data_IF_828048575782
#
_entry.id   IF_828048575782
#
_cell.length_a   1.000
_cell.length_b   1.000
_cell.length_c   1.000
_cell.angle_alpha   90.00
_cell.angle_beta   90.00
_cell.angle_gamma   90.00
#
_symmetry.space_group_name_H-M   'P 1'
#
loop_
_entity.id
_entity.type
_entity.pdbx_description
1 polymer ?
#
# COMPACT_ATOMS: atom_id res chain seq x y z
N UNK A 1 41.90 39.46 0.89
CA UNK A 1 42.17 38.52 1.70
C UNK A 1 41.41 37.28 1.21
N UNK A 2 42.27 36.73 0.22
CA UNK A 2 41.12 35.97 -1.12
C UNK A 2 41.64 34.45 -0.46
N UNK A 3 40.39 33.31 -1.38
CA UNK A 3 40.61 32.05 -1.75
C UNK A 3 41.53 30.67 -1.06
N UNK A 4 41.17 30.14 0.16
CA UNK A 4 41.20 28.31 0.04
C UNK A 4 40.33 27.98 0.29
N UNK A 5 39.62 27.15 -0.48
CA UNK A 5 38.82 25.71 -0.33
C UNK A 5 38.19 25.29 -1.84
N UNK A 6 39.22 25.38 -2.71
CA UNK A 6 39.21 24.76 -4.14
C UNK A 6 40.19 24.27 -5.07
N UNK A 7 40.57 23.23 -4.58
CA UNK A 7 41.91 22.57 -5.32
C UNK A 7 42.31 21.15 -4.26
N UNK A 8 41.30 20.27 -4.68
CA UNK A 8 41.61 19.10 -4.49
C UNK A 8 40.60 17.79 -5.39
N UNK A 9 40.43 18.28 -6.64
CA UNK A 9 40.64 17.23 -7.76
C UNK A 9 41.33 17.24 -8.61
N UNK A 10 41.86 16.32 -9.37
CA UNK A 10 43.11 16.11 -10.32
C UNK A 10 44.13 15.58 -9.66
N UNK A 11 45.05 14.54 -10.20
CA UNK A 11 45.90 14.09 -9.51
C UNK A 11 45.48 12.64 -8.64
N UNK A 12 45.57 11.36 -9.14
CA UNK A 12 46.05 9.82 -9.51
C UNK A 12 45.21 9.56 -10.65
N UNK A 13 45.59 9.36 -12.00
CA UNK A 13 45.44 8.53 -13.04
C UNK A 13 46.87 7.65 -13.17
N UNK A 14 47.16 6.53 -12.47
CA UNK A 14 48.25 5.92 -13.42
C UNK A 14 48.93 4.78 -12.46
N UNK A 15 47.75 3.70 -13.03
CA UNK A 15 48.17 2.19 -12.68
C UNK A 15 47.43 0.98 -13.30
N UNK A 16 48.68 0.70 -14.66
CA UNK A 16 48.31 -0.63 -14.76
C UNK A 16 46.86 -1.35 -15.13
N UNK A 17 46.49 -1.72 -16.35
CA UNK A 17 44.98 -1.83 -16.31
C UNK A 17 45.11 -3.81 -16.50
N UNK A 18 45.91 -4.52 -16.12
CA UNK A 18 45.96 -6.11 -16.17
C UNK A 18 45.62 -6.72 -15.11
N UNK A 19 46.09 -5.70 -13.56
CA UNK A 19 45.54 -5.81 -12.46
C UNK A 19 44.83 -6.43 -12.22
N UNK A 20 43.32 -5.59 -12.73
CA UNK A 20 42.01 -5.75 -12.47
C UNK A 20 40.87 -6.73 -12.82
N UNK A 21 41.52 -7.67 -14.06
CA UNK A 21 40.97 -8.44 -14.30
C UNK A 21 40.79 -9.95 -13.87
N UNK A 22 41.71 -10.45 -12.68
CA UNK A 22 41.68 -11.62 -12.06
C UNK A 22 40.90 -11.58 -11.04
N UNK A 23 40.61 -9.91 -10.46
CA UNK A 23 39.86 -10.34 -8.95
C UNK A 23 38.39 -10.06 -9.27
N UNK A 24 37.83 -9.80 -10.55
CA UNK A 24 35.95 -9.89 -10.51
C UNK A 24 36.26 -11.13 -11.71
N UNK A 25 36.37 -11.92 -12.00
CA UNK A 25 36.41 -13.22 -12.27
C UNK A 25 36.01 -14.42 -11.04
N UNK A 26 36.80 -14.34 -9.43
CA UNK A 26 36.56 -14.71 -8.36
C UNK A 26 35.64 -14.65 -7.60
N UNK A 27 34.39 -13.20 -8.05
CA UNK A 27 33.72 -12.70 -7.61
C UNK A 27 32.28 -12.98 -8.05
N UNK A 28 32.43 -13.57 -9.32
CA UNK A 28 31.04 -14.08 -10.56
C UNK A 28 31.00 -15.33 -9.92
N UNK A 29 32.10 -15.99 -10.07
CA UNK A 29 31.85 -17.39 -9.80
C UNK A 29 31.26 -18.27 -8.27
N UNK A 30 31.72 -17.12 -7.37
CA UNK A 30 30.81 -17.25 -6.50
C UNK A 30 29.44 -16.52 -5.86
N UNK A 31 28.78 -16.19 -7.10
CA UNK A 31 27.26 -15.53 -7.10
C UNK A 31 26.25 -16.72 -7.78
N UNK A 32 26.86 -17.46 -8.36
CA UNK A 32 26.28 -18.93 -8.95
C UNK A 32 26.13 -20.33 -8.09
N UNK A 33 26.19 -19.99 -6.68
CA UNK A 33 25.78 -21.36 -6.27
C UNK A 33 25.63 -20.80 -4.59
N UNK A 34 24.42 -19.26 -4.39
CA UNK A 34 23.53 -20.17 -3.40
C UNK A 34 22.54 -21.33 -3.63
N UNK A 35 23.32 -22.32 -2.44
CA UNK A 35 22.21 -23.42 -2.80
C UNK A 35 20.53 -22.71 -2.79
N UNK A 36 19.62 -23.56 -3.89
CA UNK A 36 18.56 -23.38 -3.92
C UNK A 36 18.05 -23.13 -2.52
N UNK A 37 17.58 -22.13 -1.52
CA UNK A 37 16.95 -22.71 0.25
C UNK A 37 15.83 -23.95 0.03
N UNK A 38 16.09 -24.92 -0.10
CA UNK A 38 15.31 -25.97 0.40
C UNK A 38 13.89 -26.31 0.85
N UNK A 39 12.35 -26.44 0.03
CA UNK A 39 11.52 -26.68 0.81
C UNK A 39 10.95 -26.77 2.40
N UNK A 40 10.12 -26.00 2.41
CA UNK A 40 10.01 -26.37 4.14
C UNK A 40 9.18 -27.69 4.47
N UNK A 41 10.01 -28.18 5.16
CA UNK A 41 9.26 -29.71 5.71
C UNK A 41 8.11 -29.63 6.29
N UNK A 42 7.59 -28.87 6.95
CA UNK A 42 6.21 -28.41 7.47
C UNK A 42 5.51 -27.89 6.58
N UNK A 43 5.70 -27.14 5.54
CA UNK A 43 4.66 -27.29 4.59
C UNK A 43 4.45 -28.43 3.46
N UNK A 44 5.30 -29.16 3.40
CA UNK A 44 5.36 -30.67 2.94
C UNK A 44 4.75 -31.68 3.61
N UNK A 45 5.31 -31.58 4.72
CA UNK A 45 4.57 -32.56 5.53
C UNK A 45 2.44 -32.15 5.47
N UNK A 46 2.38 -30.88 6.11
CA UNK A 46 0.84 -30.31 5.76
C UNK A 46 0.28 -31.14 4.17
N UNK A 47 0.74 -30.37 3.12
CA UNK A 47 0.22 -31.12 1.67
C UNK A 47 0.19 -32.75 1.81
N UNK A 48 0.85 -33.34 2.28
CA UNK A 48 1.20 -35.34 2.16
C UNK A 48 0.31 -35.65 2.93
N UNK A 49 -0.13 -34.94 4.24
CA UNK A 49 -1.24 -35.50 5.66
C UNK A 49 -3.06 -35.43 5.13
N UNK A 50 -3.01 -34.34 4.38
CA UNK A 50 -4.09 -33.92 4.16
C UNK A 50 -4.92 -34.64 2.47
N UNK A 51 -5.61 -35.43 2.51
CA UNK A 51 -6.13 -36.08 1.39
C UNK A 51 -6.57 -34.86 0.19
N UNK A 52 -7.32 -33.67 0.85
CA UNK A 52 -7.28 -32.97 -0.37
C UNK A 52 -6.47 -32.24 -1.07
N UNK A 53 -5.04 -31.91 -0.81
CA UNK A 53 -3.91 -31.48 -1.69
C UNK A 53 -3.22 -32.51 -2.33
N UNK A 54 -3.78 -33.97 -1.93
CA UNK A 54 -2.91 -35.16 -3.02
C UNK A 54 -2.57 -34.70 -4.44
N UNK A 55 -1.73 -34.74 -4.94
CA UNK A 55 -1.00 -34.52 -5.91
C UNK A 55 -0.80 -33.15 -6.42
N UNK A 56 -1.23 -32.16 -5.41
CA UNK A 56 -0.87 -30.76 -5.68
C UNK A 56 0.42 -29.75 -5.65
N UNK A 57 1.13 -30.79 -4.68
CA UNK A 57 2.74 -30.67 -4.69
C UNK A 57 3.59 -30.73 -5.80
N UNK A 58 2.79 -31.13 -6.74
CA UNK A 58 3.77 -31.30 -8.42
C UNK A 58 2.74 -30.22 -9.23
N UNK A 59 1.82 -29.53 -8.75
CA UNK A 59 1.25 -28.50 -9.58
C UNK A 59 1.78 -27.11 -9.04
N UNK A 60 2.46 -27.15 -7.95
CA UNK A 60 3.01 -26.00 -7.11
C UNK A 60 3.91 -25.29 -7.99
N UNK A 61 4.23 -24.13 -7.83
CA UNK A 61 6.22 -23.86 -8.01
C UNK A 61 7.01 -23.96 -6.77
N UNK A 62 8.04 -24.51 -7.18
CA UNK A 62 9.21 -24.67 -5.61
C UNK A 62 9.43 -23.21 -5.14
N UNK A 63 8.91 -22.41 -5.35
CA UNK A 63 8.97 -21.19 -4.66
C UNK A 63 8.22 -20.89 -3.57
N UNK A 64 6.48 -21.37 -4.04
CA UNK A 64 5.59 -21.59 -2.91
C UNK A 64 5.47 -22.41 -1.62
N UNK A 65 6.46 -23.54 -1.90
CA UNK A 65 6.56 -24.55 -0.78
C UNK A 65 7.51 -24.02 -0.21
N UNK A 66 8.29 -22.97 -0.36
CA UNK A 66 9.03 -22.42 1.02
C UNK A 66 8.39 -21.75 1.62
N UNK A 67 9.36 -20.58 2.96
CA UNK A 67 8.30 -19.82 3.93
C UNK A 67 9.40 -18.46 3.44
N UNK A 68 9.01 -17.73 3.35
CA UNK A 68 9.09 -16.04 3.53
C UNK A 68 8.59 -15.46 4.93
N UNK A 69 9.56 -14.41 5.13
CA UNK A 69 9.58 -13.49 5.78
C UNK A 69 8.41 -12.19 5.29
N UNK A 70 8.64 -11.59 4.50
CA UNK A 70 7.46 -10.86 3.77
C UNK A 70 7.10 -11.36 2.28
N UNK A 71 6.19 -12.57 1.87
CA UNK A 71 6.06 -12.76 0.42
C UNK A 71 5.25 -11.79 -0.67
N UNK A 72 6.00 -11.99 -1.93
CA UNK A 72 5.36 -10.92 -2.17
C UNK A 72 3.76 -10.75 -2.82
N UNK A 73 3.83 -12.57 -3.18
CA UNK A 73 2.21 -13.01 -3.56
C UNK A 73 1.87 -13.86 -2.43
N UNK A 74 0.42 -14.42 -2.41
CA UNK A 74 -0.06 -15.30 -2.02
C UNK A 74 -1.04 -15.79 -2.92
N UNK A 75 -1.07 -17.49 -2.67
CA UNK A 75 -2.45 -18.10 -3.24
C UNK A 75 -2.77 -18.91 -2.44
N UNK A 76 -4.02 -18.96 -3.17
CA UNK A 76 -5.26 -19.45 -2.48
C UNK A 76 -4.95 -21.34 -2.81
N UNK A 77 -5.02 -22.07 -2.07
CA UNK A 77 -4.71 -23.56 -2.61
C UNK A 77 -6.01 -24.31 -1.83
N UNK A 78 -6.95 -24.48 -1.60
CA UNK A 78 -8.11 -24.79 -0.74
C UNK A 78 -8.91 -24.77 -1.83
N UNK A 79 -10.08 -25.55 -2.14
CA UNK A 79 -11.04 -25.83 -2.70
C UNK A 79 -12.37 -24.85 -1.91
N UNK A 80 -12.47 -26.17 -0.46
CA UNK A 80 -13.57 -25.45 0.23
C UNK A 80 -13.51 -24.19 0.36
N UNK A 81 -12.64 -23.49 1.17
CA UNK A 81 -11.97 -22.01 1.51
C UNK A 81 -12.26 -21.55 -0.18
N UNK A 82 -12.05 -21.44 -0.86
CA UNK A 82 -12.22 -20.93 -2.50
C UNK A 82 -13.87 -20.57 -2.50
N UNK A 83 -14.64 -21.82 -2.11
CA UNK A 83 -16.28 -21.74 -2.31
C UNK A 83 -16.75 -21.12 -0.87
N UNK A 84 -16.03 -20.58 -0.01
CA UNK A 84 -16.36 -20.02 1.14
C UNK A 84 -16.16 -18.41 0.81
N UNK A 85 -15.01 -18.11 0.43
CA UNK A 85 -14.70 -16.90 -0.07
C UNK A 85 -15.71 -16.37 -1.07
N UNK A 86 -16.13 -17.23 -2.19
CA UNK A 86 -17.28 -17.15 -3.11
C UNK A 86 -18.50 -16.70 -3.20
N UNK A 87 -18.82 -17.83 -2.01
CA UNK A 87 -20.35 -17.04 -1.05
C UNK A 87 -20.29 -16.15 -0.66
N UNK A 88 -19.12 -15.93 -0.03
CA UNK A 88 -19.32 -14.39 1.12
C UNK A 88 -18.91 -13.19 -0.24
N UNK A 89 -18.55 -13.49 -1.19
CA UNK A 89 -18.68 -12.16 -2.44
C UNK A 89 -19.34 -11.91 -3.22
N UNK A 90 -20.32 -13.21 -3.42
CA UNK A 90 -21.35 -13.32 -4.14
C UNK A 90 -22.62 -11.96 -3.54
N UNK A 91 -22.59 -11.46 -2.05
CA UNK A 91 -23.19 -10.85 -1.94
C UNK A 91 -22.93 -8.95 -1.75
N UNK A 92 -21.88 -9.24 -2.26
CA UNK A 92 -21.12 -7.70 -2.41
C UNK A 92 -20.57 -7.40 -3.73
N UNK A 93 -20.24 -8.21 -4.70
CA UNK A 93 -20.17 -8.18 -6.24
C UNK A 93 -21.38 -7.76 -7.08
N UNK A 94 -21.64 -6.82 -7.34
CA UNK A 94 -22.45 -6.47 -8.42
C UNK A 94 -22.45 -6.46 -9.54
N UNK A 95 -23.41 -6.80 -10.64
CA UNK A 95 -22.63 -7.67 -12.21
C UNK A 95 -22.81 -6.33 -13.12
N UNK A 96 -22.77 -4.99 -12.79
CA UNK A 96 -22.29 -4.13 -13.56
C UNK A 96 -20.63 -4.07 -13.40
N UNK A 97 -20.14 -4.47 -12.22
CA UNK A 97 -19.09 -3.70 -12.03
C UNK A 97 -17.88 -4.84 -13.00
N UNK A 98 -16.68 -4.52 -13.35
CA UNK A 98 -15.54 -5.38 -13.76
C UNK A 98 -15.07 -5.47 -12.80
N UNK A 99 -14.68 -6.92 -12.67
CA UNK A 99 -14.60 -8.14 -11.59
C UNK A 99 -12.25 -8.46 -11.98
N UNK A 100 -11.76 -7.86 -11.29
CA UNK A 100 -10.68 -8.31 -11.41
C UNK A 100 -9.91 -9.34 -9.93
N UNK A 101 -9.25 -10.60 -10.63
CA UNK A 101 -9.25 -11.42 -9.93
C UNK A 101 -7.51 -11.42 -10.36
N UNK A 102 -6.47 -11.18 -8.83
CA UNK A 102 -4.88 -10.88 -8.67
C UNK A 102 -4.16 -12.52 -7.83
N UNK A 103 -3.60 -12.92 -9.05
CA UNK A 103 -2.79 -14.19 -8.73
C UNK A 103 -3.66 -15.00 -8.36
N UNK A 104 -4.52 -15.35 -9.42
CA UNK A 104 -5.82 -16.69 -9.35
C UNK A 104 -5.31 -18.03 -9.04
N UNK A 105 -3.76 -18.25 -9.16
CA UNK A 105 -2.59 -19.30 -9.23
C UNK A 105 -3.52 -21.03 -9.99
N UNK A 106 -4.26 -21.53 -9.26
CA UNK A 106 -4.83 -22.62 -9.29
C UNK A 106 -6.22 -22.66 -10.04
N UNK A 107 -6.31 -21.39 -10.04
CA UNK A 107 -7.85 -20.90 -10.24
C UNK A 107 -9.46 -21.57 -9.90
N UNK A 108 -8.88 -21.57 -8.17
CA UNK A 108 -10.10 -22.36 -7.58
C UNK A 108 -10.91 -21.64 -7.03
N UNK A 109 -10.57 -19.86 -6.98
CA UNK A 109 -11.20 -18.92 -6.52
C UNK A 109 -11.99 -18.70 -7.82
N UNK A 110 -11.50 -18.34 -9.10
CA UNK A 110 -11.76 -18.11 -10.44
C UNK A 110 -13.16 -18.99 -10.53
N UNK A 111 -12.89 -20.59 -10.52
CA UNK A 111 -13.91 -21.52 -10.77
C UNK A 111 -14.94 -21.20 -10.14
N UNK A 112 -15.17 -20.98 -8.55
CA UNK A 112 -16.07 -20.77 -7.95
C UNK A 112 -16.92 -19.40 -8.23
N UNK A 113 -16.57 -18.20 -8.58
CA UNK A 113 -16.68 -16.80 -8.86
C UNK A 113 -17.54 -17.31 -10.51
N UNK A 114 -16.88 -17.88 -11.16
CA UNK A 114 -17.40 -18.06 -12.31
C UNK A 114 -18.72 -18.65 -12.69
N UNK A 115 -19.07 -20.19 -11.54
CA UNK A 115 -20.46 -20.57 -10.97
C UNK A 115 -21.21 -19.99 -10.80
N UNK A 116 -20.84 -19.01 -9.84
CA UNK A 116 -21.72 -18.05 -9.20
C UNK A 116 -21.83 -16.45 -9.46
N UNK A 117 -21.41 -15.94 -10.48
CA UNK A 117 -21.39 -15.04 -10.94
C UNK A 117 -21.95 -15.11 -12.53
N UNK A 118 -22.12 -13.43 -13.31
CA UNK A 118 -22.58 -13.39 -14.73
C UNK A 118 -21.18 -12.61 -15.07
N UNK A 119 -20.73 -11.46 -14.15
CA UNK A 119 -19.01 -10.84 -14.68
C UNK A 119 -17.98 -11.71 -15.27
N UNK A 120 -17.75 -11.00 -16.57
CA UNK A 120 -16.63 -10.68 -17.02
C UNK A 120 -15.40 -10.61 -15.49
N UNK A 121 -14.45 -11.81 -16.25
CA UNK A 121 -13.32 -11.66 -15.32
C UNK A 121 -11.90 -11.61 -15.42
N UNK A 122 -11.19 -10.24 -15.42
CA UNK A 122 -9.93 -9.89 -15.47
C UNK A 122 -8.84 -10.77 -14.62
N UNK A 123 -8.31 -11.77 -15.10
CA UNK A 123 -7.18 -11.94 -14.38
C UNK A 123 -5.48 -12.05 -14.35
N UNK A 124 -5.11 -11.49 -14.06
CA UNK A 124 -3.65 -10.64 -13.46
C UNK A 124 -3.01 -11.97 -12.55
N UNK A 125 -2.01 -12.83 -13.26
CA UNK A 125 -1.23 -13.93 -13.03
C UNK A 125 0.35 -13.34 -12.55
N UNK A 126 1.45 -13.27 -11.74
CA UNK A 126 2.77 -12.68 -12.00
C UNK A 126 3.37 -13.66 -12.10
N UNK A 127 2.83 -15.35 -11.74
CA UNK A 127 3.67 -16.63 -12.12
C UNK A 127 3.18 -17.45 -13.25
N UNK A 128 4.20 -17.52 -14.61
CA UNK A 128 3.42 -18.31 -15.93
C UNK A 128 3.89 -19.86 -15.51
N UNK A 129 3.92 -20.27 -14.45
CA UNK A 129 3.83 -21.86 -14.03
C UNK A 129 2.30 -22.02 -13.90
N UNK A 130 0.79 -20.84 -13.89
CA UNK A 130 -0.34 -21.22 -13.70
C UNK A 130 -0.89 -20.85 -15.09
N UNK A 131 -0.25 -20.60 -16.24
CA UNK A 131 -0.51 -20.34 -17.35
C UNK A 131 -1.80 -21.78 -17.87
N UNK A 132 -1.02 -22.76 -17.90
CA UNK A 132 -2.28 -24.15 -18.54
C UNK A 132 -3.28 -23.95 -17.39
N UNK A 133 -3.19 -24.05 -15.96
CA UNK A 133 -4.66 -24.04 -15.84
C UNK A 133 -5.68 -23.00 -15.91
N UNK A 134 -5.28 -21.90 -16.06
CA UNK A 134 -5.78 -20.58 -16.62
C UNK A 134 -6.28 -20.59 -18.13
N UNK A 135 -5.64 -21.30 -18.98
CA UNK A 135 -5.70 -21.64 -20.40
C UNK A 135 -6.97 -22.26 -20.25
N UNK A 136 -7.02 -23.51 -19.78
CA UNK A 136 -8.11 -24.60 -18.91
C UNK A 136 -9.19 -24.20 -18.95
N UNK A 137 -9.40 -22.84 -17.73
CA UNK A 137 -10.39 -22.37 -17.10
C UNK A 137 -11.05 -21.13 -18.48
N UNK A 138 -10.13 -20.42 -19.21
CA UNK A 138 -10.85 -20.04 -20.73
C UNK A 138 -11.72 -20.89 -21.47
N UNK A 139 -10.79 -21.77 -21.56
CA UNK A 139 -11.45 -22.86 -22.86
C UNK A 139 -12.38 -23.37 -22.25
N UNK A 140 -13.04 -23.83 -20.94
CA UNK A 140 -14.36 -24.23 -20.25
C UNK A 140 -15.45 -23.06 -20.38
N UNK A 141 -14.86 -21.52 -20.43
CA UNK A 141 -15.68 -20.46 -20.16
C UNK A 141 -15.37 -19.46 -21.03
N UNK A 142 -15.36 -19.78 -22.18
CA UNK A 142 -15.61 -18.83 -23.65
C UNK A 142 -15.68 -17.49 -23.41
N UNK A 143 -15.07 -16.32 -23.65
CA UNK A 143 -15.49 -15.11 -23.69
C UNK A 143 -15.91 -14.37 -22.54
N UNK A 144 -15.52 -15.05 -21.24
CA UNK A 144 -16.13 -14.55 -19.76
C UNK A 144 -15.00 -14.04 -19.23
N UNK A 145 -13.40 -14.67 -19.52
CA UNK A 145 -12.56 -14.74 -19.18
C UNK A 145 -11.14 -13.74 -20.13
N UNK A 146 -10.56 -12.37 -19.61
CA UNK A 146 -9.32 -12.05 -19.69
C UNK A 146 -8.16 -12.23 -18.87
N UNK A 147 -7.27 -12.46 -19.79
CA UNK A 147 -5.68 -13.37 -18.77
C UNK A 147 -4.84 -12.15 -19.59
N UNK A 148 -4.10 -11.87 -18.53
CA UNK A 148 -2.84 -11.56 -18.63
C UNK A 148 -1.78 -11.57 -17.31
N UNK A 149 -0.49 -11.81 -17.88
CA UNK A 149 0.75 -12.49 -17.05
C UNK A 149 1.14 -10.95 -16.80
N UNK A 150 0.93 -10.90 -15.68
CA UNK A 150 1.17 -9.50 -15.00
C UNK A 150 1.28 -8.96 -13.40
N UNK A 151 1.83 -8.88 -12.96
CA UNK A 151 2.01 -8.37 -11.33
C UNK A 151 1.28 -7.23 -11.21
N UNK A 152 -0.15 -6.86 -10.50
CA UNK A 152 -0.85 -6.20 -10.52
C UNK A 152 -0.91 -5.43 -9.46
N UNK A 153 -0.26 -6.49 -8.18
CA UNK A 153 -0.07 -5.29 -6.87
C UNK A 153 1.12 -4.74 -7.33
N UNK A 154 2.27 -5.18 -8.40
CA UNK A 154 2.87 -4.68 -8.36
C UNK A 154 3.10 -3.52 -9.20
N UNK A 155 1.87 -3.15 -9.86
CA UNK A 155 1.24 -1.86 -10.48
C UNK A 155 1.64 -0.12 -10.19
N UNK A 156 2.21 0.03 -8.98
CA UNK A 156 3.25 0.94 -8.62
C UNK A 156 4.32 1.37 -9.30
N UNK A 157 5.22 0.35 -9.30
CA UNK A 157 6.54 0.26 -9.92
C UNK A 157 6.35 0.37 -11.21
N UNK A 158 5.10 0.76 -12.15
CA UNK A 158 4.32 1.07 -13.43
C UNK A 158 4.35 2.48 -13.22
N UNK A 159 3.44 2.66 -12.52
CA UNK A 159 3.13 4.12 -12.38
C UNK A 159 3.86 5.09 -12.24
N UNK A 160 5.23 4.64 -11.11
CA UNK A 160 6.57 5.71 -11.26
C UNK A 160 7.04 5.82 -12.30
N UNK A 161 7.27 4.73 -13.12
CA UNK A 161 8.57 5.16 -14.31
C UNK A 161 7.23 5.40 -15.45
N UNK A 162 6.63 5.22 -15.62
CA UNK A 162 5.61 6.40 -16.42
C UNK A 162 5.91 7.21 -15.98
N UNK A 163 6.00 8.29 -14.41
CA UNK A 163 5.81 9.51 -14.42
C UNK A 163 7.12 10.06 -14.81
N UNK A 164 8.44 8.96 -14.41
CA UNK A 164 9.52 9.88 -15.09
C UNK A 164 9.92 10.07 -16.51
N UNK A 165 9.14 8.91 -17.08
CA UNK A 165 9.47 9.19 -19.00
C UNK A 165 8.32 9.46 -19.65
N UNK A 166 7.11 9.93 -19.23
CA UNK A 166 5.66 9.77 -19.59
C UNK A 166 5.57 8.43 -20.28
N UNK A 167 5.68 7.60 -19.88
CA UNK A 167 4.85 6.11 -20.61
C UNK A 167 4.08 5.79 -20.50
N UNK A 168 3.12 4.90 -20.98
CA UNK A 168 2.14 4.10 -20.90
C UNK A 168 1.92 2.66 -20.47
N UNK A 169 2.79 2.20 -19.85
CA UNK A 169 2.61 0.76 -18.98
C UNK A 169 1.91 0.71 -18.29
N UNK A 170 1.02 1.60 -17.58
CA UNK A 170 -0.28 1.42 -16.53
C UNK A 170 -1.31 1.20 -17.41
N UNK A 171 -1.56 2.04 -18.40
CA UNK A 171 -2.29 1.82 -20.04
C UNK A 171 -2.69 0.29 -20.27
N UNK A 172 -1.15 -0.13 -20.60
CA UNK A 172 -0.74 -1.01 -21.10
C UNK A 172 -1.62 -2.91 -20.12
N UNK A 173 -0.77 -2.42 -19.54
CA UNK A 173 -1.36 -3.18 -18.01
C UNK A 173 -2.87 -3.27 -17.96
N UNK A 174 -3.13 -2.67 -18.07
CA UNK A 174 -4.94 -2.62 -18.21
C UNK A 174 -5.35 -3.09 -18.94
N UNK A 175 -5.48 -2.44 -20.22
CA UNK A 175 -5.67 -2.96 -21.53
C UNK A 175 -7.42 -1.96 -21.31
N UNK A 176 -8.31 -3.26 -21.86
CA UNK A 176 -9.72 -2.83 -21.62
C UNK A 176 -10.44 -2.17 -20.27
N UNK A 177 -9.69 -2.96 -18.86
CA UNK A 177 -9.64 -2.35 -17.77
C UNK A 177 -9.43 -0.55 -17.84
N UNK A 178 -8.37 -0.47 -18.68
CA UNK A 178 -8.49 1.31 -18.51
C UNK A 178 -9.64 2.09 -18.70
N UNK A 179 -9.91 3.31 -17.78
CA UNK A 179 -10.68 4.36 -18.27
C UNK A 179 -10.14 5.58 -17.67
N UNK A 180 -11.23 6.79 -18.36
CA UNK A 180 -10.91 8.00 -17.81
C UNK A 180 -12.04 8.26 -17.24
N UNK A 181 -12.80 7.29 -16.09
CA UNK A 181 -13.98 7.68 -15.72
C UNK A 181 -13.76 7.04 -14.15
N UNK A 182 -13.37 8.00 -13.51
CA UNK A 182 -12.78 8.03 -12.01
C UNK A 182 -13.74 7.46 -11.27
N UNK A 183 -15.15 7.32 -11.73
CA UNK A 183 -16.22 7.09 -10.76
C UNK A 183 -16.71 5.24 -10.84
N UNK A 184 -16.28 4.93 -11.99
CA UNK A 184 -17.07 3.68 -12.22
C UNK A 184 -15.54 2.73 -11.48
N UNK A 185 -16.96 1.84 -10.64
CA UNK A 185 -15.74 1.13 -9.64
C UNK A 185 -15.86 -0.09 -10.11
N UNK A 186 -14.63 -0.33 -9.69
CA UNK A 186 -13.63 -1.77 -9.90
C UNK A 186 -13.56 -2.85 -8.84
N UNK A 187 -14.11 -3.87 -8.63
CA UNK A 187 -14.12 -5.01 -7.74
C UNK A 187 -13.02 -6.09 -7.92
N UNK A 188 -11.98 -5.79 -6.82
CA UNK A 188 -10.26 -6.27 -6.81
C UNK A 188 -10.31 -7.42 -5.58
N UNK A 189 -10.34 -8.90 -6.48
CA UNK A 189 -10.48 -9.61 -5.51
C UNK A 189 -8.62 -10.29 -5.44
N UNK A 190 -8.29 -11.23 -4.43
CA UNK A 190 -7.05 -11.64 -4.13
C UNK A 190 -7.05 -11.73 -2.58
N UNK A 191 -5.33 -11.99 -2.68
CA UNK A 191 -5.20 -12.19 -1.48
C UNK A 191 -3.93 -11.64 -0.91
N UNK A 192 -3.44 -10.81 -0.17
CA UNK A 192 -2.30 -10.13 0.00
C UNK A 192 -1.75 -10.34 1.00
N UNK A 193 -0.16 -10.47 0.99
CA UNK A 193 0.69 -10.97 1.83
C UNK A 193 1.21 -9.51 2.69
N UNK A 194 1.18 -8.37 2.42
CA UNK A 194 1.63 -6.88 3.11
C UNK A 194 0.94 -6.10 2.82
N UNK A 195 1.31 -5.09 2.63
CA UNK A 195 0.75 -3.34 3.46
C UNK A 195 1.51 -2.52 1.88
N UNK A 196 2.31 -2.75 1.10
CA UNK A 196 2.93 -2.24 -0.40
C UNK A 196 2.04 -1.57 -1.38
N UNK A 197 0.78 -2.82 -1.92
CA UNK A 197 -0.27 -2.54 -2.60
C UNK A 197 -1.40 -1.46 -1.62
N UNK A 198 -1.91 -1.53 -0.26
CA UNK A 198 -2.31 -0.51 0.27
C UNK A 198 -1.78 1.16 0.48
N UNK A 199 -0.48 1.07 0.32
CA UNK A 199 0.32 1.91 0.23
C UNK A 199 0.35 2.90 -1.25
N UNK A 200 0.52 1.91 -2.27
CA UNK A 200 0.07 2.06 -3.71
C UNK A 200 -1.40 2.80 -3.53
N UNK A 201 -2.55 2.22 -3.22
CA UNK A 201 -3.72 2.99 -3.33
C UNK A 201 -3.93 3.84 -3.00
N UNK A 202 -3.29 4.35 -1.37
CA UNK A 202 -3.26 5.72 -0.82
C UNK A 202 -2.16 6.91 -2.17
N UNK A 203 -1.46 6.31 -2.37
CA UNK A 203 -0.85 7.21 -3.29
C UNK A 203 -1.26 7.55 -4.90
N UNK A 204 -1.90 6.56 -5.30
CA UNK A 204 -2.77 6.72 -6.54
C UNK A 204 -3.87 7.69 -5.95
N UNK A 205 -4.45 7.44 -5.29
CA UNK A 205 -5.64 9.16 -4.84
C UNK A 205 -5.16 9.77 -4.73
N UNK A 206 -4.15 9.87 -3.46
CA UNK A 206 -3.34 11.32 -3.35
C UNK A 206 -3.06 11.96 -4.51
N UNK A 207 -2.16 11.17 -5.24
CA UNK A 207 -1.00 12.07 -6.44
C UNK A 207 -1.89 12.22 -7.48
N UNK A 208 -2.67 10.98 -7.79
CA UNK A 208 -3.13 10.92 -9.69
C UNK A 208 -4.62 10.68 -9.35
N UNK A 209 -5.46 10.99 -8.46
CA UNK A 209 -6.93 11.17 -8.44
C UNK A 209 -8.11 11.36 -9.56
N UNK A 210 -7.56 12.62 -10.00
CA UNK A 210 -8.15 12.72 -11.52
C UNK A 210 -7.72 12.41 -12.51
N UNK A 211 -6.20 11.31 -12.94
CA UNK A 211 -6.09 10.99 -13.72
C UNK A 211 -5.40 9.23 -13.92
N UNK A 212 -6.37 8.42 -12.52
CA UNK A 212 -6.31 7.25 -12.13
C UNK A 212 -7.31 6.73 -13.31
N UNK A 213 -6.58 5.71 -14.16
CA UNK A 213 -6.70 4.67 -15.12
C UNK A 213 -7.74 3.62 -14.49
N UNK A 214 -7.87 3.13 -13.47
CA UNK A 214 -8.52 1.91 -12.72
C UNK A 214 -10.05 2.48 -12.42
N UNK A 215 -10.02 3.71 -12.46
CA UNK A 215 -11.06 3.81 -11.50
C UNK A 215 -11.32 3.69 -9.98
N UNK A 216 -12.26 3.99 -9.24
CA UNK A 216 -12.72 3.84 -8.01
C UNK A 216 -12.62 2.22 -7.29
N UNK A 217 -11.44 1.92 -6.91
CA UNK A 217 -11.14 0.53 -6.32
C UNK A 217 -12.33 0.55 -5.40
N UNK A 218 -12.81 -0.81 -4.95
CA UNK A 218 -13.70 -1.59 -4.34
C UNK A 218 -12.83 -3.20 -3.88
N UNK A 219 -12.28 -3.43 -2.61
CA UNK A 219 -11.19 -4.76 -2.85
C UNK A 219 -11.80 -5.54 -2.05
N UNK A 220 -11.60 -6.89 -1.89
CA UNK A 220 -12.14 -7.95 -1.50
C UNK A 220 -10.91 -8.92 -1.65
N UNK A 221 -10.06 -8.43 -0.25
CA UNK A 221 -8.84 -9.06 -0.07
C UNK A 221 -8.92 -9.79 0.63
N UNK A 222 -8.10 -10.92 1.17
CA UNK A 222 -7.40 -12.08 2.37
C UNK A 222 -6.14 -11.64 2.56
N UNK A 223 -6.08 -11.17 3.90
CA UNK A 223 -5.13 -10.38 4.16
C UNK A 223 -4.75 -10.90 6.09
N UNK A 224 -3.40 -10.96 6.70
CA UNK A 224 -3.24 -11.38 7.76
C UNK A 224 -3.89 -9.88 9.28
N UNK A 225 -5.05 -10.63 9.69
CA UNK A 225 -5.61 -10.24 10.74
C UNK A 225 -4.63 -8.95 11.47
N UNK A 226 -2.83 -9.17 12.06
CA UNK A 226 -2.63 -7.40 12.49
C UNK A 226 -2.31 -6.53 11.02
N UNK A 227 -2.43 -6.81 9.77
CA UNK A 227 -2.25 -6.07 9.07
C UNK A 227 -3.61 -5.11 8.72
N UNK A 228 -4.49 -5.98 9.05
CA UNK A 228 -6.02 -5.00 9.23
C UNK A 228 -6.12 -4.18 10.19
N UNK A 229 -5.58 -4.92 11.73
CA UNK A 229 -5.45 -3.81 12.37
C UNK A 229 -4.85 -2.99 12.98
N UNK A 230 -3.59 -2.46 12.12
CA UNK A 230 -2.82 -2.01 12.07
C UNK A 230 -3.54 -0.66 10.84
N UNK A 231 -4.01 -1.06 10.20
CA UNK A 231 -4.67 -0.28 9.44
C UNK A 231 -6.01 0.45 9.71
N UNK A 232 -6.57 0.01 10.71
CA UNK A 232 -7.96 0.00 11.42
C UNK A 232 -7.99 0.46 12.73
N UNK A 233 -6.99 0.77 13.40
CA UNK A 233 -7.00 0.68 15.15
C UNK A 233 -6.75 1.88 15.48
N UNK A 234 -7.47 2.67 16.04
CA UNK A 234 -7.55 4.12 16.00
C UNK A 234 -6.61 4.13 17.52
N UNK A 235 -6.30 3.19 18.40
CA UNK A 235 -5.44 3.50 19.11
C UNK A 235 -3.87 3.21 18.93
N UNK A 236 -3.56 3.44 17.31
CA UNK A 236 -2.22 2.85 16.78
C UNK A 236 -1.93 4.46 16.58
N UNK A 237 -3.07 5.00 15.97
CA UNK A 237 -3.19 6.62 15.48
C UNK A 237 -2.79 7.17 16.56
N UNK A 238 -3.53 7.36 18.06
CA UNK A 238 -3.29 8.35 19.38
C UNK A 238 -1.69 7.54 19.56
N UNK A 239 -1.73 6.35 20.07
CA UNK A 239 -0.46 6.17 20.69
C UNK A 239 0.62 6.48 19.75
N UNK A 240 0.96 6.17 18.42
CA UNK A 240 2.46 5.81 17.98
C UNK A 240 2.33 6.93 16.76
N UNK A 241 0.54 7.70 15.98
CA UNK A 241 0.49 8.34 15.12
C UNK A 241 1.39 7.77 13.77
N UNK A 242 1.00 7.32 13.27
CA UNK A 242 1.25 6.54 12.04
C UNK A 242 0.19 7.13 11.01
N UNK A 243 1.38 7.72 9.99
CA UNK A 243 0.63 8.51 8.51
C UNK A 243 -0.15 7.57 7.60
N UNK A 244 -0.02 5.68 7.04
CA UNK A 244 -0.25 5.01 6.52
C UNK A 244 -1.34 4.59 6.99
N UNK A 245 -2.10 4.60 8.45
CA UNK A 245 -3.24 4.19 8.95
C UNK A 245 -4.56 5.42 8.86
N UNK A 246 -3.44 6.38 9.24
CA UNK A 246 -4.36 7.75 9.24
C UNK A 246 -5.05 7.84 7.79
N UNK A 247 -4.69 8.15 6.82
CA UNK A 247 -4.59 8.19 5.30
C UNK A 247 -5.33 7.13 5.01
N UNK A 248 -5.21 5.73 5.48
CA UNK A 248 -5.77 4.37 5.02
C UNK A 248 -7.25 4.91 5.70
N UNK A 249 -7.73 5.29 6.87
CA UNK A 249 -8.81 5.57 7.40
C UNK A 249 -9.75 6.99 6.89
N UNK A 250 -8.92 7.82 6.34
CA UNK A 250 -9.28 8.97 5.63
C UNK A 250 -10.18 8.63 4.42
N UNK A 251 -9.36 7.90 3.25
CA UNK A 251 -9.66 7.35 2.17
C UNK A 251 -10.61 6.06 2.11
N UNK A 252 -10.59 5.53 2.88
CA UNK A 252 -11.31 3.94 2.75
C UNK A 252 -12.46 3.42 3.46
N UNK A 253 -13.60 3.45 3.69
CA UNK A 253 -14.45 2.55 4.37
C UNK A 253 -13.97 0.76 4.37
N UNK A 254 -13.88 0.27 5.27
CA UNK A 254 -13.17 -0.95 5.69
C UNK A 254 -14.21 -1.65 6.21
N UNK A 255 -14.16 -3.18 6.33
CA UNK A 255 -15.22 -4.30 6.88
C UNK A 255 -14.45 -5.57 6.53
N UNK A 256 -14.87 -6.25 7.98
CA UNK A 256 -14.52 -7.96 7.95
C UNK A 256 -15.66 -8.45 7.68
N UNK A 257 -15.34 -9.05 6.22
CA UNK A 257 -16.53 -9.97 5.84
C UNK A 257 -16.69 -11.46 6.49
N UNK A 258 -15.27 -12.17 6.63
CA UNK A 258 -15.38 -13.06 6.61
C UNK A 258 -13.88 -13.59 7.46
N UNK A 259 -13.82 -14.85 7.96
CA UNK A 259 -12.44 -15.39 8.48
C UNK A 259 -11.95 -16.77 7.61
N UNK A 260 -11.03 -16.61 7.07
CA UNK A 260 -10.42 -17.76 6.54
C UNK A 260 -9.13 -18.38 7.14
N UNK A 261 -9.42 -20.11 6.89
CA UNK A 261 -7.49 -20.75 7.83
C UNK A 261 -6.12 -20.21 6.55
N UNK A 262 -5.46 -19.75 7.41
CA UNK A 262 -4.26 -18.67 6.77
C UNK A 262 -3.58 -19.96 6.39
N UNK A 263 -3.31 -21.17 6.67
CA UNK A 263 -3.17 -22.74 6.15
C UNK A 263 -3.82 -23.27 4.83
N UNK A 264 -4.25 -22.39 3.95
CA UNK A 264 -4.63 -22.47 3.14
C UNK A 264 -4.38 -21.81 1.72
N UNK A 265 -3.36 -20.92 2.13
CA UNK A 265 -2.44 -19.99 1.23
C UNK A 265 -1.37 -20.25 1.29
N UNK A 266 -0.60 -20.01 0.21
CA UNK A 266 0.93 -20.07 -0.05
C UNK A 266 1.44 -18.67 -0.75
N UNK A 267 2.85 -18.59 -0.27
CA UNK A 267 3.29 -19.35 0.92
C UNK A 267 3.43 -19.13 2.14
N UNK A 268 3.80 -20.12 3.08
CA UNK A 268 3.65 -19.62 4.17
C UNK A 268 4.80 -18.78 4.75
N UNK A 269 4.59 -18.09 6.07
CA UNK A 269 5.35 -16.85 6.89
C UNK A 269 5.83 -17.41 7.87
N UNK A 270 7.29 -17.74 7.95
CA UNK A 270 8.00 -17.61 9.49
C UNK A 270 7.12 -16.99 10.70
N UNK A 271 6.78 -17.02 11.66
CA UNK A 271 6.27 -16.88 12.50
C UNK A 271 6.81 -15.56 13.01
N UNK A 272 6.24 -14.70 13.26
CA UNK A 272 6.72 -13.64 13.91
C UNK A 272 7.21 -13.70 15.13
N UNK A 273 8.62 -12.77 15.67
CA UNK A 273 8.84 -12.82 16.77
C UNK A 273 8.59 -12.04 17.87
N UNK A 274 7.41 -11.27 17.62
CA UNK A 274 6.70 -10.49 18.52
C UNK A 274 6.00 -10.98 19.65
N UNK A 275 5.64 -10.55 20.37
CA UNK A 275 5.01 -10.68 21.59
C UNK A 275 3.63 -10.62 21.79
N UNK A 276 3.16 -9.59 20.64
CA UNK A 276 1.90 -9.32 20.42
C UNK A 276 0.96 -9.44 19.27
N UNK A 277 1.50 -11.20 18.88
CA UNK A 277 -0.06 -12.08 17.82
C UNK A 277 -0.22 -12.84 18.61
N UNK A 278 -1.82 -12.19 18.47
CA UNK A 278 -3.22 -12.90 19.01
C UNK A 278 -2.84 -14.17 17.95
N UNK A 279 -3.76 -15.54 19.24
CA UNK A 279 -4.09 -16.40 18.29
C UNK A 279 -4.58 -16.93 17.12
N UNK A 280 -5.77 -15.63 16.75
CA UNK A 280 -6.37 -15.61 16.01
C UNK A 280 -4.85 -15.13 14.42
N UNK A 281 -4.26 -14.24 14.99
CA UNK A 281 -3.26 -13.75 13.78
C UNK A 281 -2.70 -15.23 12.84
N UNK A 282 -2.47 -16.15 13.74
CA UNK A 282 -1.37 -16.90 13.65
C UNK A 282 -2.08 -18.11 12.86
N UNK A 283 -3.69 -18.38 12.85
CA UNK A 283 -4.36 -19.63 12.64
C UNK A 283 -5.35 -18.70 11.45
N UNK A 284 -5.82 -17.76 11.61
CA UNK A 284 -6.49 -17.09 10.23
C UNK A 284 -6.15 -15.68 9.74
N UNK A 285 -6.86 -15.78 8.45
CA UNK A 285 -6.70 -14.41 7.76
C UNK A 285 -8.14 -13.87 8.08
N UNK A 286 -8.11 -12.92 7.47
CA UNK A 286 -9.13 -12.02 7.36
C UNK A 286 -9.55 -11.76 6.32
N UNK A 287 -10.87 -12.16 5.51
CA UNK A 287 -11.54 -11.60 4.27
C UNK A 287 -11.85 -10.26 4.32
N UNK A 288 -11.47 -9.53 4.34
CA UNK A 288 -11.92 -7.48 4.11
C UNK A 288 -12.72 -6.89 3.00
N UNK A 289 -13.26 -6.48 3.05
CA UNK A 289 -13.74 -5.40 2.13
C UNK A 289 -12.80 -3.79 2.04
N UNK A 290 -12.53 -3.24 1.33
CA UNK A 290 -11.93 -1.82 1.47
C UNK A 290 -12.51 -1.01 0.47
N UNK A 291 -13.14 -0.30 0.39
CA UNK A 291 -14.29 0.66 -0.24
C UNK A 291 -13.37 2.30 -0.13
N UNK A 292 -12.93 2.38 -1.44
CA UNK A 292 -12.84 4.16 -1.61
C UNK A 292 -14.07 4.54 -1.75
N UNK A 293 -13.62 5.92 -0.38
CA UNK A 293 -14.87 6.73 -0.17
C UNK A 293 -15.33 7.59 -1.26
N UNK A 294 -16.51 7.98 -2.06
CA UNK A 294 -16.94 8.62 -2.77
C UNK A 294 -16.51 10.30 -2.59
N UNK A 295 -16.61 10.55 -1.16
CA UNK A 295 -16.32 12.04 -0.98
C UNK A 295 -14.98 12.02 -0.29
N UNK A 296 -13.87 12.17 -0.46
CA UNK A 296 -12.57 12.71 -0.46
C UNK A 296 -12.50 13.52 1.07
N UNK A 297 -11.37 13.78 1.57
CA UNK A 297 -11.22 14.71 2.87
C UNK A 297 -11.12 16.35 2.61
N UNK A 298 -10.21 16.27 1.41
CA UNK A 298 -10.34 17.62 0.59
C UNK A 298 -10.51 17.44 -0.78
N UNK A 299 -10.52 19.09 -1.46
CA UNK A 299 -10.70 18.64 -3.19
C UNK A 299 -9.37 17.89 -3.36
N UNK A 300 -9.04 17.20 -4.96
CA UNK A 300 -8.03 16.64 -5.49
C UNK A 300 -6.75 17.29 -5.04
N UNK A 301 -6.70 18.44 -5.53
CA UNK A 301 -5.54 19.72 -5.47
C UNK A 301 -4.85 19.64 -4.24
N UNK A 302 -5.64 19.38 -3.00
CA UNK A 302 -5.10 19.35 -1.82
C UNK A 302 -4.52 18.48 -1.22
N UNK A 303 -5.01 17.17 -1.49
CA UNK A 303 -4.88 15.78 -1.08
C UNK A 303 -2.98 15.82 -0.96
N UNK A 304 -2.21 16.27 -1.96
CA UNK A 304 -1.02 16.22 -1.97
C UNK A 304 -0.38 17.18 -0.34
N UNK A 305 -1.18 17.92 -0.18
CA UNK A 305 -0.66 18.95 1.09
C UNK A 305 -0.99 18.16 1.91
N UNK A 306 -2.35 17.40 2.27
CA UNK A 306 -2.66 16.66 3.61
C UNK A 306 -1.71 15.64 3.50
N UNK A 307 -1.25 14.90 2.84
CA UNK A 307 -0.26 13.59 2.64
C UNK A 307 0.76 14.52 3.12
N UNK A 308 1.35 15.79 3.15
CA UNK A 308 2.46 16.39 3.25
C UNK A 308 2.45 16.74 5.02
N UNK A 309 1.02 17.18 5.21
CA UNK A 309 0.47 17.89 6.79
C UNK A 309 0.89 16.49 7.40
N UNK A 310 0.38 15.29 7.31
CA UNK A 310 0.15 13.74 8.07
C UNK A 310 1.77 13.15 8.26
N UNK A 311 2.62 13.65 7.85
CA UNK A 311 4.54 13.28 7.94
C UNK A 311 5.04 13.47 9.15
N UNK A 312 5.75 12.53 9.53
CA UNK A 312 6.29 12.51 10.82
C UNK A 312 7.22 14.45 11.48
N UNK A 313 7.42 14.47 9.90
CA UNK A 313 8.63 16.18 10.05
C UNK A 313 7.59 17.09 10.68
N UNK A 314 6.16 17.28 9.96
CA UNK A 314 5.16 17.75 10.66
C UNK A 314 4.41 17.51 11.77
N UNK A 315 4.36 16.49 11.92
CA UNK A 315 3.01 15.86 12.91
C UNK A 315 3.80 14.84 13.44
N UNK A 316 4.40 14.51 14.80
CA UNK A 316 3.75 13.65 15.84
C UNK A 316 2.77 14.10 17.11
N UNK A 317 2.60 12.70 17.92
CA UNK A 317 1.81 13.11 18.51
C UNK A 317 2.00 14.49 19.90
N UNK A 318 3.25 14.58 20.40
CA UNK A 318 3.79 15.98 20.83
C UNK A 318 3.57 17.04 20.14
N UNK A 319 3.90 17.20 18.80
CA UNK A 319 3.70 18.36 18.16
C UNK A 319 2.84 19.40 18.71
N UNK A 320 2.86 20.08 18.97
CA UNK A 320 1.54 21.44 19.51
C UNK A 320 1.47 22.02 18.07
N UNK A 321 -0.04 22.23 18.02
CA UNK A 321 -0.43 22.61 16.82
C UNK A 321 -0.24 23.80 16.44
N UNK A 322 -0.37 25.22 17.37
CA UNK A 322 -0.50 26.95 17.06
C UNK A 322 0.96 26.86 16.83
N UNK A 323 2.18 25.89 17.72
CA UNK A 323 3.66 26.29 17.28
C UNK A 323 3.75 26.38 15.82
N UNK A 324 3.44 25.11 15.49
CA UNK A 324 3.56 24.00 13.96
C UNK A 324 2.87 25.12 13.18
N UNK A 325 1.68 25.45 13.05
CA UNK A 325 1.16 26.26 12.11
C UNK A 325 1.89 27.73 11.78
N UNK A 326 2.10 27.97 12.88
CA UNK A 326 2.86 29.37 12.98
C UNK A 326 4.28 29.57 12.55
N UNK A 327 5.25 28.25 12.15
CA UNK A 327 5.97 28.54 11.31
C UNK A 327 5.87 28.77 9.81
N UNK A 328 4.53 28.73 9.33
CA UNK A 328 4.25 28.47 7.74
C UNK A 328 2.98 29.87 7.74
N UNK A 329 2.68 29.96 8.81
CA UNK A 329 1.93 31.47 8.81
C UNK A 329 1.77 31.79 9.86
N UNK A 330 2.74 32.93 10.03
CA UNK A 330 2.96 33.65 11.55
C UNK A 330 1.43 34.29 12.06
N UNK A 331 1.71 33.98 12.99
CA UNK A 331 0.67 34.66 14.48
C UNK A 331 -1.01 33.86 13.72
N UNK A 332 -1.43 32.86 12.96
CA UNK A 332 -2.57 32.04 12.71
C UNK A 332 -3.07 31.49 13.83
N UNK A 333 -2.12 31.36 15.05
CA UNK A 333 -2.92 30.84 16.62
C UNK A 333 -4.03 31.78 17.18
N UNK A 334 -4.20 32.77 16.69
CA UNK A 334 -5.51 33.75 17.14
C UNK A 334 -6.48 33.30 16.48
N UNK A 335 -6.77 32.42 15.47
CA UNK A 335 -7.85 32.25 15.24
C UNK A 335 -8.19 30.99 15.59
N UNK A 336 -7.37 30.03 16.36
CA UNK A 336 -7.32 28.80 16.95
C UNK A 336 -8.00 28.93 18.42
N UNK A 337 -7.21 30.01 19.03
CA UNK A 337 -7.34 30.44 20.28
C UNK A 337 -8.63 30.81 20.05
N UNK A 338 -9.22 31.99 19.71
CA UNK A 338 -10.30 32.56 19.83
C UNK A 338 -11.69 31.99 18.99
N UNK A 339 -11.03 30.84 18.12
CA UNK A 339 -12.53 30.18 17.78
C UNK A 339 -12.71 30.79 16.59
N UNK A 340 -12.55 32.09 16.13
CA UNK A 340 -12.82 32.96 14.97
C UNK A 340 -12.11 32.42 13.82
N UNK A 341 -12.95 32.53 12.33
CA UNK A 341 -12.01 32.37 11.48
C UNK A 341 -11.62 33.79 10.76
N UNK A 342 -10.27 34.03 10.00
CA UNK A 342 -10.21 35.29 9.54
C UNK A 342 -11.44 35.79 8.26
N UNK A 343 -12.00 36.80 8.24
CA UNK A 343 -12.78 37.14 7.40
C UNK A 343 -12.65 37.08 5.77
N UNK A 344 -11.52 37.03 5.54
CA UNK A 344 -11.09 36.68 3.63
C UNK A 344 -11.08 34.63 3.55
N UNK A 345 -11.67 34.70 4.43
CA UNK A 345 -11.48 32.85 4.70
C UNK A 345 -11.52 32.06 2.80
N UNK A 346 -11.13 31.32 2.51
CA UNK A 346 -11.20 30.41 1.22
C UNK A 346 -12.70 28.94 1.65
N UNK A 347 -13.77 30.05 1.32
CA UNK A 347 -14.94 28.93 1.99
C UNK A 347 -15.16 27.43 1.03
N UNK A 348 -14.90 27.62 0.18
CA UNK A 348 -14.61 26.27 -0.59
C UNK A 348 -13.67 25.43 0.59
N UNK A 349 -13.11 25.66 0.83
CA UNK A 349 -11.94 24.32 1.30
C UNK A 349 -12.05 24.58 3.22
N UNK A 350 -12.88 25.99 3.30
CA UNK A 350 -13.06 25.79 4.97
C UNK A 350 -14.01 24.37 5.41
N UNK A 351 -13.77 24.50 6.90
CA UNK A 351 -14.19 23.53 7.63
C UNK A 351 -15.85 23.28 7.05
N UNK A 352 -16.88 22.74 7.31
CA UNK A 352 -18.47 22.63 7.48
C UNK A 352 -18.76 21.66 7.97
N UNK A 353 -19.98 22.19 8.27
CA UNK A 353 -21.11 21.10 9.35
C UNK A 353 -20.61 19.85 9.28
N UNK A 354 -20.20 19.21 8.34
CA UNK A 354 -19.88 17.69 8.52
C UNK A 354 -18.19 17.60 8.88
N UNK A 355 -17.61 18.71 9.62
CA UNK A 355 -16.54 18.33 10.16
C UNK A 355 -16.06 18.85 11.00
N UNK A 356 -15.32 17.81 11.87
CA UNK A 356 -15.14 17.52 13.37
C UNK A 356 -15.03 18.90 14.00
N UNK A 357 -15.87 19.43 15.28
CA UNK A 357 -15.79 20.80 15.81
C UNK A 357 -14.31 20.33 16.94
N UNK A 358 -13.67 21.05 16.90
CA UNK A 358 -12.71 21.14 17.65
C UNK A 358 -12.83 21.80 19.10
N UNK A 359 -11.76 21.56 19.90
CA UNK A 359 -11.96 21.81 20.94
C UNK A 359 -11.77 23.02 21.55
N UNK A 360 -11.32 23.49 22.64
CA UNK A 360 -10.91 24.49 23.33
C UNK A 360 -9.52 25.06 22.90
N UNK A 361 -9.18 25.25 21.39
CA UNK A 361 -7.63 25.32 21.36
C UNK A 361 -6.60 26.39 22.45
N UNK A 362 -5.56 25.44 22.48
CA UNK A 362 -4.59 26.56 23.71
C UNK A 362 -3.44 25.67 22.83
N UNK A 363 -2.18 27.24 23.37
CA UNK A 363 -0.66 26.85 22.73
C UNK A 363 0.44 25.62 22.96
N UNK A 364 -0.45 24.86 23.89
CA UNK A 364 -0.18 24.04 24.69
C UNK A 364 -0.78 22.50 23.66
N UNK A 365 -1.95 22.79 23.30
CA UNK A 365 -2.73 21.38 22.21
C UNK A 365 -1.87 20.73 21.83
N UNK A 366 -1.42 19.66 21.88
CA UNK A 366 -0.80 18.35 21.00
C UNK A 366 -1.98 18.12 20.28
N UNK A 367 -0.66 17.72 18.98
CA UNK A 367 -1.85 16.67 18.02
C UNK A 367 -2.32 15.16 18.73
N UNK A 368 -1.86 14.94 19.42
CA UNK A 368 -1.70 13.63 20.27
C UNK A 368 -3.72 13.93 20.94
N UNK A 369 -4.09 15.18 21.27
CA UNK A 369 -5.50 15.61 21.79
C UNK A 369 -5.93 15.34 21.15
N UNK A 370 -6.00 15.44 19.90
CA UNK A 370 -6.88 15.20 18.67
C UNK A 370 -7.42 14.15 17.76
N UNK A 371 -8.43 13.74 17.62
CA UNK A 371 -9.16 12.71 16.95
C UNK A 371 -8.68 13.33 15.06
N UNK A 372 -8.89 11.90 15.18
CA UNK A 372 -8.19 11.62 12.85
C UNK A 372 -9.20 12.98 12.39
N UNK A 373 -10.40 12.80 12.76
CA UNK A 373 -11.55 13.84 12.38
C UNK A 373 -11.19 15.23 12.55
N UNK A 374 -10.74 15.88 13.86
CA UNK A 374 -10.37 16.96 14.18
C UNK A 374 -8.65 17.52 13.51
N UNK A 375 -8.15 17.02 13.27
CA UNK A 375 -6.80 17.05 12.23
C UNK A 375 -7.10 17.39 10.91
N UNK A 376 -8.20 16.68 10.34
CA UNK A 376 -8.67 17.30 8.90
C UNK A 376 -9.46 18.74 8.75
N UNK A 377 -10.25 19.22 10.43
CA UNK A 377 -10.37 20.34 10.28
C UNK A 377 -9.19 21.42 10.55
N UNK A 378 -8.39 21.09 11.05
CA UNK A 378 -7.44 21.51 11.47
C UNK A 378 -6.67 22.33 10.14
N UNK A 379 -6.28 21.14 9.51
CA UNK A 379 -5.88 20.72 7.84
C UNK A 379 -7.00 22.07 7.08
N UNK A 380 -8.09 21.92 7.27
CA UNK A 380 -8.64 22.54 6.20
C UNK A 380 -9.01 23.89 6.84
N UNK A 381 -8.65 24.67 8.14
CA UNK A 381 -8.83 25.69 8.44
C UNK A 381 -7.48 26.19 8.09
N UNK A 382 -6.34 25.47 8.28
CA UNK A 382 -5.20 26.10 7.90
C UNK A 382 -4.63 26.87 6.63
N UNK A 383 -5.53 25.78 5.25
CA UNK A 383 -5.34 25.62 4.04
C UNK A 383 -5.85 26.70 3.70
N UNK A 384 -7.30 26.92 4.29
CA UNK A 384 -8.23 27.32 3.80
C UNK A 384 -8.20 29.66 4.50
N UNK A 385 -6.70 30.02 5.05
CA UNK A 385 -6.50 31.34 5.78
C UNK A 385 -5.68 31.68 4.21
N UNK A 386 -6.27 33.01 4.41
CA UNK A 386 -6.11 33.89 3.20
C UNK A 386 -4.41 34.00 3.16
N UNK A 387 -3.14 33.66 3.45
CA UNK A 387 -2.35 34.16 4.35
C UNK A 387 -1.69 32.39 3.49
N UNK A 388 -2.21 31.76 3.10
CA UNK A 388 -1.80 30.23 2.95
C UNK A 388 -1.12 30.43 1.18
N UNK A 389 -1.92 30.73 0.64
CA UNK A 389 -1.39 31.13 -0.88
C UNK A 389 -0.14 31.42 -0.79
N UNK A 390 0.01 32.75 0.11
CA UNK A 390 1.78 33.03 0.10
C UNK A 390 2.83 32.44 0.83
N UNK A 391 2.46 31.03 2.29
CA UNK A 391 3.30 30.77 2.92
C UNK A 391 3.99 29.77 1.92
N UNK A 392 5.30 29.07 2.16
CA UNK A 392 5.58 28.35 1.74
C UNK A 392 5.87 26.75 1.84
N UNK A 393 4.65 26.21 2.50
CA UNK A 393 4.37 25.23 2.79
C UNK A 393 3.87 24.02 1.35
N UNK A 394 3.06 24.66 0.29
CA UNK A 394 3.43 24.19 -0.81
C UNK A 394 4.35 24.01 -1.69
N UNK A 395 5.33 24.80 -1.96
CA UNK A 395 6.74 24.86 -2.19
C UNK A 395 7.90 23.71 -1.89
N UNK A 396 7.29 23.54 -0.36
CA UNK A 396 7.75 23.11 0.63
C UNK A 396 7.74 21.38 0.02
N UNK A 397 6.41 21.17 -0.05
CA UNK A 397 6.53 19.77 0.11
C UNK A 397 6.42 19.42 -1.37
N UNK A 398 6.01 19.55 -2.66
CA UNK A 398 6.61 20.15 -3.92
C UNK A 398 8.36 19.52 -4.04
N UNK A 399 9.11 20.35 -3.40
CA UNK A 399 10.60 20.19 -3.05
C UNK A 399 11.04 18.66 -2.41
N UNK A 400 9.80 18.35 -1.48
CA UNK A 400 10.51 17.26 -0.95
C UNK A 400 9.87 15.96 -1.34
N UNK A 401 8.60 16.20 -2.32
CA UNK A 401 8.36 15.53 -2.87
C UNK A 401 8.86 13.91 -4.04
N UNK A 402 10.49 14.43 -4.48
CA UNK A 402 10.70 13.26 -4.93
C UNK A 402 11.94 12.62 -3.78
N UNK A 403 12.31 13.24 -3.11
CA UNK A 403 12.83 12.89 -1.54
C UNK A 403 11.91 11.81 -0.98
N UNK A 404 11.07 11.69 -1.26
CA UNK A 404 10.00 10.66 -0.50
C UNK A 404 9.28 9.72 -1.43
N UNK A 405 9.91 9.61 -2.87
CA UNK A 405 9.59 8.89 -3.52
C UNK A 405 10.61 7.91 -3.58
N UNK A 406 11.70 8.25 -3.99
CA UNK A 406 13.11 7.96 -3.93
C UNK A 406 12.98 6.41 -2.74
N UNK A 407 13.15 6.42 -1.88
CA UNK A 407 12.71 5.40 -0.74
C UNK A 407 12.25 4.31 -1.33
N UNK A 408 11.24 4.47 -1.54
CA UNK A 408 10.43 3.34 -2.43
C UNK A 408 11.09 2.48 -2.95
N UNK A 409 12.33 2.80 -3.57
CA UNK A 409 13.31 1.81 -3.96
C UNK A 409 14.35 0.94 -3.14
N UNK A 410 14.62 1.53 -2.04
CA UNK A 410 15.32 1.28 -1.03
C UNK A 410 14.69 0.24 -0.04
N UNK A 411 13.54 0.33 0.14
CA UNK A 411 12.45 -0.76 1.00
C UNK A 411 12.81 -2.05 0.26
N UNK A 412 12.94 -2.55 -0.43
CA UNK A 412 13.31 -3.63 -1.45
C UNK A 412 15.10 -4.25 -0.99
N UNK A 413 15.39 -3.17 -0.92
CA UNK A 413 17.42 -3.56 -0.38
C UNK A 413 17.74 -3.73 0.84
N UNK A 414 16.87 -3.62 1.74
CA UNK A 414 17.45 -3.54 2.92
C UNK A 414 15.88 -4.77 4.05
N UNK A 415 15.49 -5.65 3.05
CA UNK A 415 14.70 -6.61 3.57
C UNK A 415 15.56 -7.81 4.33
N UNK A 416 16.55 -7.25 5.15
CA UNK A 416 17.05 -8.13 6.21
C UNK A 416 17.29 -7.69 7.68
N UNK A 417 16.08 -6.92 8.00
CA UNK A 417 16.01 -5.83 9.21
C UNK A 417 14.56 -6.70 9.66
N UNK A 418 13.95 -6.87 10.94
CA UNK A 418 12.86 -6.81 11.46
C UNK A 418 11.47 -5.85 11.41
N UNK A 419 10.51 -6.82 10.73
CA UNK A 419 9.72 -6.05 10.02
C UNK A 419 8.59 -4.86 10.92
N UNK A 420 8.64 -5.35 12.50
CA UNK A 420 8.43 -4.62 13.72
C UNK A 420 9.06 -3.11 14.21
N UNK A 421 10.05 -3.51 14.28
CA UNK A 421 10.94 -2.26 14.78
C UNK A 421 11.16 -1.70 13.26
N UNK A 422 11.35 -1.54 12.05
CA UNK A 422 11.28 -0.94 11.05
C UNK A 422 10.06 -0.29 10.77
N UNK A 423 9.23 -0.51 11.59
CA UNK A 423 7.60 0.02 11.17
C UNK A 423 7.78 1.26 11.90
N UNK A 424 8.21 1.29 13.52
CA UNK A 424 8.86 2.14 14.24
C UNK A 424 9.86 2.75 14.08
N UNK A 425 10.79 2.52 12.95
CA UNK A 425 12.02 3.22 12.30
C UNK A 425 12.14 4.03 11.23
N UNK A 426 10.58 3.95 10.61
CA UNK A 426 10.61 4.84 9.19
C UNK A 426 10.19 6.14 9.52
N UNK A 427 9.83 6.25 10.92
CA UNK A 427 9.32 7.47 11.41
C UNK A 427 9.77 7.82 13.13
N UNK A 428 10.97 7.12 13.05
CA UNK A 428 11.93 7.26 14.68
C UNK A 428 13.05 8.86 14.36
N UNK A 429 12.71 9.53 14.86
CA UNK A 429 13.28 10.49 15.52
C UNK A 429 15.08 10.18 15.20
N UNK A 430 15.40 11.02 14.65
CA UNK A 430 16.98 11.35 14.95
C UNK A 430 16.83 12.52 15.54
N UNK A 431 16.62 12.46 17.27
CA UNK A 431 17.42 13.03 17.97
C UNK A 431 18.74 13.37 17.85
N UNK A 432 18.46 14.94 17.70
CA UNK A 432 20.30 15.41 17.89
C UNK A 432 19.85 16.87 18.06
#
# INVERSE_FOLDING_TARGET
MFARKAQKLIVIMKSDPQKYTFRFKHKLDNLNKKSEPAAANDVINYLDNFPEYKDLKEQLPKGLLKKYKTPESMYLINKKTAKIIAATLNKHIDESSPVVEVNPGLGYLTKELLNSQINHIYMFESLNHFSSHINQLQMQHPGRLKYKIADFFGMWKLAFKDKMDQGTRIKDLLGDLATDNNDRVVKIVGSMPGLSFVRHLINNIIFHNTTNQLGRPDLFITMPGYHYEFLTDSQIQLKKHKSTPALFQLLFDFKVLNTVPKAHFLPWTFPATSKRMTLMDEHCMYLVNITQKKKLPCPPEYLPLLWYFFKPHMFSKSTKVIPMLEQWIPGCGIWLISGQDPPDINKEIAPGKEDAELPHMTIFTEFGDLSLSQKITIFKKFVSWPEFEQCQFRLTMENNLPKFIIPIEDEDKDNIGTHIDEIENSDSETET
#
